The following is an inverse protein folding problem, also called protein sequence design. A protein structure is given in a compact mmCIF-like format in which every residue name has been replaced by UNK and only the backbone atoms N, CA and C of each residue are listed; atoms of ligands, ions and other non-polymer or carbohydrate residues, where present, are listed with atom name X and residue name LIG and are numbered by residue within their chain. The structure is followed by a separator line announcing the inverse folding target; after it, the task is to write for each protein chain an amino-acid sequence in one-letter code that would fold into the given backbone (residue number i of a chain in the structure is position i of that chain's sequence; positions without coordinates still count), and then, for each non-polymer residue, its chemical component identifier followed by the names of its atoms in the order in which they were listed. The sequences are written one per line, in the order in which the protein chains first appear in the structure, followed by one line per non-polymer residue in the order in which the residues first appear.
data_IF_469847397188
#
_entry.id   IF_469847397188
#
_cell.length_a   1.000
_cell.length_b   1.000
_cell.length_c   1.000
_cell.angle_alpha   90.00
_cell.angle_beta   90.00
_cell.angle_gamma   90.00
#
_symmetry.space_group_name_H-M   'P 1'
#
loop_
_entity.id
_entity.type
_entity.pdbx_description
1 polymer ?
#
# COMPACT_ATOMS: atom_id res chain seq x y z
N UNK A 1 -4.85 -20.42 36.41
CA UNK A 1 -4.96 -19.81 35.11
C UNK A 1 -6.15 -18.68 35.44
N UNK A 2 -6.64 -17.85 35.46
CA UNK A 2 -7.41 -16.71 35.25
C UNK A 2 -7.72 -16.64 33.83
N UNK A 3 -8.81 -17.07 33.70
CA UNK A 3 -9.95 -17.43 31.82
C UNK A 3 -10.27 -15.56 32.23
N UNK A 4 -8.94 -14.86 31.68
CA UNK A 4 -9.92 -13.12 31.11
C UNK A 4 -10.73 -13.41 30.10
N UNK A 5 -11.89 -12.77 30.46
CA UNK A 5 -12.92 -13.41 29.33
C UNK A 5 -12.26 -12.62 28.13
N UNK A 6 -12.56 -13.06 27.15
CA UNK A 6 -12.06 -12.67 25.80
C UNK A 6 -13.07 -11.63 24.98
N UNK A 7 -12.30 -9.94 25.30
CA UNK A 7 -13.33 -9.22 24.62
C UNK A 7 -13.86 -9.21 23.61
N UNK A 8 -14.99 -9.25 23.03
CA UNK A 8 -15.39 -9.13 21.51
C UNK A 8 -15.94 -8.45 20.50
N UNK A 9 -15.00 -7.03 20.35
CA UNK A 9 -14.36 -6.03 19.36
C UNK A 9 -15.94 -6.38 18.84
N UNK A 10 -15.88 -6.99 17.65
CA UNK A 10 -17.07 -7.05 16.45
C UNK A 10 -18.59 -7.28 17.31
N UNK A 11 -18.75 -8.04 18.38
CA UNK A 11 -19.89 -7.79 18.93
C UNK A 11 -20.51 -6.72 19.64
N UNK A 12 -19.66 -5.32 19.41
CA UNK A 12 -20.03 -3.89 20.23
C UNK A 12 -20.90 -3.70 19.01
N UNK A 13 -21.77 -2.33 19.51
CA UNK A 13 -22.94 -1.71 19.06
C UNK A 13 -21.75 -0.98 18.09
N UNK A 14 -22.03 -0.62 17.16
CA UNK A 14 -21.60 0.20 15.98
C UNK A 14 -21.12 1.36 16.30
N UNK A 15 -21.42 2.42 17.03
CA UNK A 15 -20.90 3.73 17.49
C UNK A 15 -19.89 3.40 18.05
N UNK A 16 -19.94 2.66 19.16
CA UNK A 16 -18.82 2.16 20.19
C UNK A 16 -17.97 1.64 19.43
N UNK A 17 -17.77 0.64 17.97
CA UNK A 17 -16.95 0.19 16.99
C UNK A 17 -16.42 1.46 16.32
N UNK A 18 -17.14 2.53 16.31
CA UNK A 18 -16.95 3.42 15.53
C UNK A 18 -16.34 4.67 16.16
N UNK A 19 -16.44 4.78 17.46
CA UNK A 19 -15.47 5.70 18.85
C UNK A 19 -14.10 5.05 18.54
N UNK A 20 -14.02 3.95 18.81
CA UNK A 20 -12.76 3.20 18.56
C UNK A 20 -11.88 3.28 17.77
N UNK A 21 -12.35 2.95 16.50
CA UNK A 21 -11.51 3.19 15.20
C UNK A 21 -11.01 4.54 15.10
N UNK A 22 -11.98 5.20 15.17
CA UNK A 22 -11.70 6.75 15.17
C UNK A 22 -10.31 7.13 16.07
N UNK A 23 -10.29 6.58 17.22
CA UNK A 23 -8.92 6.50 18.00
C UNK A 23 -7.67 5.46 17.49
N UNK A 24 -8.35 4.83 16.48
CA UNK A 24 -7.11 3.94 16.33
C UNK A 24 -6.21 4.45 15.08
N UNK A 25 -4.75 3.66 15.30
CA UNK A 25 -3.61 4.40 14.12
C UNK A 25 -4.17 3.55 12.19
N UNK A 26 -3.89 4.39 11.61
CA UNK A 26 -3.88 4.16 10.18
C UNK A 26 -3.69 2.49 10.06
N UNK A 27 -2.29 2.23 10.45
CA UNK A 27 -1.58 1.00 11.08
C UNK A 27 -2.88 -0.47 12.04
N UNK A 28 -2.93 0.41 12.57
CA UNK A 28 -3.92 -0.63 13.70
C UNK A 28 -5.29 -1.19 12.45
N UNK A 29 -6.07 0.16 12.24
CA UNK A 29 -6.99 -0.17 11.18
C UNK A 29 -7.05 -0.77 10.31
N UNK A 30 -5.30 -0.84 9.53
CA UNK A 30 -4.95 -1.77 7.96
C UNK A 30 -4.56 -3.38 8.94
N UNK A 31 -4.38 -3.48 10.08
CA UNK A 31 -4.15 -5.10 10.50
C UNK A 31 -5.63 -5.54 11.08
N UNK A 32 -6.00 -4.77 11.81
CA UNK A 32 -7.56 -5.11 11.85
C UNK A 32 -8.07 -5.35 10.78
N UNK A 33 -8.05 -4.78 9.53
CA UNK A 33 -9.15 -5.01 8.14
C UNK A 33 -8.36 -6.07 7.33
N UNK A 34 -7.48 -6.48 7.77
CA UNK A 34 -6.42 -7.52 7.15
C UNK A 34 -7.23 -9.38 8.00
N UNK A 35 -7.56 -9.00 9.02
CA UNK A 35 -8.00 -10.34 9.73
C UNK A 35 -9.16 -11.22 9.60
N UNK A 36 -10.13 -10.61 8.75
CA UNK A 36 -11.46 -11.11 8.39
C UNK A 36 -11.83 -10.89 7.33
N UNK A 37 -12.60 -11.01 6.40
CA UNK A 37 -14.00 -10.07 5.52
C UNK A 37 -14.65 -9.19 6.07
N UNK A 38 -15.25 -10.01 7.51
CA UNK A 38 -15.95 -9.52 8.58
C UNK A 38 -15.24 -7.68 9.19
N UNK A 39 -14.09 -7.90 9.86
CA UNK A 39 -13.39 -6.89 9.58
C UNK A 39 -13.03 -5.65 8.79
N UNK A 40 -12.54 -6.24 7.46
CA UNK A 40 -12.67 -5.16 6.27
C UNK A 40 -13.81 -4.41 6.00
N UNK A 41 -14.93 -5.23 5.92
CA UNK A 41 -16.45 -4.84 5.81
C UNK A 41 -16.93 -3.79 6.70
N UNK A 42 -16.69 -3.89 7.65
CA UNK A 42 -16.78 -3.36 8.90
C UNK A 42 -15.65 -1.59 9.16
N UNK A 43 -14.63 -1.67 8.80
CA UNK A 43 -13.58 -1.01 8.58
C UNK A 43 -14.01 0.11 6.81
N UNK A 44 -14.57 -0.22 6.40
CA UNK A 44 -15.09 -0.45 5.06
C UNK A 44 -16.73 1.14 5.08
N UNK A 45 -17.06 0.41 6.19
CA UNK A 45 -18.29 0.97 6.80
C UNK A 45 -18.06 2.20 7.57
N UNK A 46 -16.60 2.65 8.09
CA UNK A 46 -16.35 3.78 8.92
C UNK A 46 -15.47 4.63 7.87
N UNK A 47 -15.91 5.83 8.39
CA UNK A 47 -15.16 7.24 7.34
C UNK A 47 -13.88 7.42 8.31
N UNK A 48 -13.07 7.31 7.61
CA UNK A 48 -11.81 7.42 8.26
C UNK A 48 -11.31 8.97 8.04
N UNK A 49 -11.14 10.20 9.01
CA UNK A 49 -10.69 11.51 9.07
C UNK A 49 -9.53 11.48 8.51
N UNK A 50 -8.57 10.51 8.58
CA UNK A 50 -7.01 10.35 8.02
C UNK A 50 -6.68 8.84 7.75
N UNK A 51 -5.70 8.70 7.32
CA UNK A 51 -4.92 9.44 6.29
C UNK A 51 -5.67 10.32 5.21
N UNK A 52 -4.76 10.77 4.44
CA UNK A 52 -5.43 11.93 2.86
C UNK A 52 -5.31 11.12 1.60
N UNK A 53 -4.13 10.54 1.37
CA UNK A 53 -3.59 9.67 0.83
C UNK A 53 -2.77 8.51 0.52
N UNK A 54 -3.05 7.43 -0.19
CA UNK A 54 -2.42 6.27 -0.30
C UNK A 54 -1.30 6.50 -1.21
N UNK A 55 0.13 6.16 -0.92
CA UNK A 55 1.40 6.51 -1.69
C UNK A 55 2.01 5.06 -2.40
N UNK A 56 2.31 5.46 -3.96
CA UNK A 56 2.99 4.40 -4.26
C UNK A 56 4.70 4.90 -4.67
N UNK A 57 5.80 3.97 -4.36
CA UNK A 57 7.05 4.71 -4.40
C UNK A 57 7.31 3.04 -5.11
N UNK A 58 7.86 3.19 -6.27
CA UNK A 58 8.88 2.37 -7.28
C UNK A 58 9.79 2.95 -8.03
N UNK A 59 11.10 2.50 -7.01
CA UNK A 59 12.23 2.74 -7.41
C UNK A 59 13.73 1.90 -7.78
N UNK A 60 14.21 2.11 -8.44
CA UNK A 60 15.63 0.88 -8.46
C UNK A 60 14.97 -0.51 -7.94
N UNK A 61 15.01 -0.95 -6.77
CA UNK A 61 15.11 -2.47 -6.44
C UNK A 61 13.93 -1.85 -4.62
N UNK A 62 13.36 -0.55 -4.92
CA UNK A 62 12.95 -0.21 -3.37
C UNK A 62 10.96 0.01 -4.04
N UNK A 63 10.23 -0.69 -3.48
CA UNK A 63 8.74 -0.62 -3.58
C UNK A 63 8.52 -0.31 -2.69
N UNK A 64 7.46 0.43 -1.93
CA UNK A 64 6.69 1.32 -0.93
C UNK A 64 5.14 0.95 -1.51
N UNK A 65 4.46 0.96 -0.11
CA UNK A 65 3.01 1.82 -0.53
C UNK A 65 2.80 1.96 0.91
N UNK A 66 2.39 3.80 1.11
CA UNK A 66 2.51 4.21 2.22
C UNK A 66 0.98 5.01 2.44
N UNK A 67 0.84 4.89 3.64
CA UNK A 67 -0.42 5.60 3.78
C UNK A 67 0.27 7.37 4.89
N UNK A 68 -0.35 8.14 3.94
CA UNK A 68 0.18 9.43 4.09
C UNK A 68 -0.57 10.38 4.90
N UNK A 69 -0.33 11.27 5.71
CA UNK A 69 -0.96 12.57 5.79
C UNK A 69 -0.17 13.91 5.74
N UNK A 70 -0.62 14.62 5.08
CA UNK A 70 -0.45 15.33 4.72
C UNK A 70 1.32 15.38 4.02
N UNK A 71 2.44 15.69 4.89
CA UNK A 71 3.57 14.86 4.70
C UNK A 71 4.55 14.23 5.90
N UNK A 72 3.29 13.64 6.38
CA UNK A 72 4.00 12.33 7.43
C UNK A 72 3.29 11.64 7.11
N UNK A 73 4.36 10.15 6.80
CA UNK A 73 4.06 8.31 6.40
C UNK A 73 3.77 8.10 8.01
N UNK A 74 2.48 7.75 8.19
CA UNK A 74 1.60 6.95 9.29
C UNK A 74 1.67 5.27 8.80
N UNK A 75 1.59 4.91 7.85
CA UNK A 75 2.14 3.08 7.77
C UNK A 75 2.94 3.36 6.46
N UNK A 76 3.75 2.20 6.73
CA UNK A 76 5.26 1.95 5.48
C UNK A 76 4.85 0.49 5.63
N UNK A 77 5.18 0.11 4.10
CA UNK A 77 4.66 -1.23 3.64
C UNK A 77 5.92 -1.68 2.64
N UNK A 78 7.17 -2.08 3.01
CA UNK A 78 8.13 -2.28 2.16
C UNK A 78 7.60 -3.16 1.30
N UNK A 79 7.72 -3.71 -0.21
CA UNK A 79 7.65 -4.83 -0.86
C UNK A 79 9.06 -5.78 -0.92
N UNK A 80 9.33 -6.21 -0.58
CA UNK A 80 10.90 -6.85 -0.85
C UNK A 80 10.57 -7.94 -2.03
N UNK A 81 11.44 -7.78 -3.15
CA UNK A 81 11.68 -8.98 -4.50
C UNK A 81 13.24 -9.56 -4.09
N UNK A 82 13.08 -9.71 -2.86
CA UNK A 82 14.45 -10.69 -2.19
C UNK A 82 14.32 -11.42 -1.08
N UNK A 83 14.72 -12.66 -1.30
CA UNK A 83 14.75 -13.38 0.20
C UNK A 83 15.40 -13.07 1.17
N UNK A 84 14.74 -11.87 2.14
CA UNK A 84 15.36 -11.48 3.21
C UNK A 84 15.65 -12.68 4.37
N UNK A 85 16.76 -12.22 4.81
CA UNK A 85 17.12 -12.78 6.54
C UNK A 85 16.21 -12.89 7.39
N UNK A 86 16.23 -14.35 8.40
CA UNK A 86 15.58 -13.95 9.53
C UNK A 86 13.74 -14.12 9.20
N UNK A 87 14.00 -15.27 8.05
CA UNK A 87 12.61 -15.65 7.48
C UNK A 87 11.66 -16.39 9.00
N UNK A 88 11.97 -16.44 9.84
CA UNK A 88 10.95 -17.52 10.77
C UNK A 88 10.32 -16.12 11.72
N UNK A 89 10.76 -14.88 11.62
CA UNK A 89 9.84 -13.50 12.10
C UNK A 89 9.29 -13.27 10.66
N UNK A 90 8.63 -13.79 9.85
CA UNK A 90 7.69 -13.56 9.30
C UNK A 90 6.22 -14.27 9.74
N UNK A 91 5.06 -13.64 9.71
CA UNK A 91 3.44 -14.27 9.37
C UNK A 91 3.49 -14.64 8.59
N UNK A 92 2.85 -15.40 7.98
CA UNK A 92 1.92 -15.90 6.36
C UNK A 92 0.63 -14.81 6.88
N UNK A 93 -0.01 -14.65 5.98
CA UNK A 93 -1.10 -13.67 5.84
C UNK A 93 -1.48 -13.81 4.31
N UNK A 94 -2.84 -13.45 3.85
CA UNK A 94 -3.68 -13.40 2.79
C UNK A 94 -4.07 -11.93 2.72
N UNK A 95 -3.84 -11.31 1.37
CA UNK A 95 -3.87 -9.87 1.21
C UNK A 95 -4.85 -9.90 -0.37
N UNK A 96 -5.98 -9.51 0.01
CA UNK A 96 -6.90 -10.02 -1.76
C UNK A 96 -7.18 -11.55 -2.44
N UNK A 97 -6.83 -12.33 -1.33
CA UNK A 97 -6.74 -13.81 -1.96
C UNK A 97 -4.66 -13.73 -2.41
N UNK A 98 -4.44 -13.23 -2.03
CA UNK A 98 -2.49 -13.35 -2.81
C UNK A 98 -2.32 -13.61 -1.13
N UNK A 99 -1.36 -14.95 -1.29
CA UNK A 99 -0.53 -15.41 -0.25
C UNK A 99 1.18 -14.06 -0.12
N UNK A 100 0.74 -13.47 0.99
CA UNK A 100 2.58 -13.28 1.59
C UNK A 100 2.94 -13.21 2.88
N UNK A 101 3.96 -13.10 2.95
CA UNK A 101 4.98 -13.59 3.88
C UNK A 101 4.93 -11.99 4.46
N UNK A 102 4.40 -11.31 6.01
CA UNK A 102 4.28 -9.82 6.36
C UNK A 102 5.43 -10.09 7.64
N UNK A 103 6.02 -9.07 7.91
CA UNK A 103 6.76 -8.94 9.21
C UNK A 103 6.98 -7.61 9.46
N UNK A 104 6.27 -7.69 10.66
CA UNK A 104 5.81 -6.00 11.42
C UNK A 104 7.74 -5.66 12.00
N UNK A 105 7.84 -4.63 11.55
CA UNK A 105 9.22 -4.02 12.07
C UNK A 105 9.15 -2.83 12.70
N UNK A 106 8.04 -2.51 13.46
CA UNK A 106 7.91 -1.23 14.24
C UNK A 106 6.06 -1.06 14.45
N UNK A 107 5.91 -0.02 15.26
CA UNK A 107 4.32 0.30 14.94
C UNK A 107 4.03 0.93 13.53
N UNK A 108 4.64 0.84 12.51
CA UNK A 108 4.11 2.14 11.41
C UNK A 108 4.95 1.20 10.30
N UNK A 109 5.76 0.36 10.05
CA UNK A 109 6.73 -0.41 9.51
C UNK A 109 6.29 -1.54 9.49
N UNK A 110 6.51 -2.14 7.94
CA UNK A 110 6.06 -3.31 7.82
C UNK A 110 6.66 -4.05 6.44
N UNK A 111 7.64 -5.20 6.30
CA UNK A 111 8.23 -5.65 5.29
C UNK A 111 7.01 -6.64 4.59
N UNK A 112 7.16 -7.05 3.47
CA UNK A 112 5.87 -7.74 3.04
C UNK A 112 7.11 -8.45 2.06
N UNK A 113 7.58 -9.81 2.20
CA UNK A 113 8.64 -10.70 1.32
C UNK A 113 7.66 -11.49 -0.20
N UNK A 114 8.22 -10.52 -1.00
CA UNK A 114 7.65 -11.42 -2.02
C UNK A 114 8.48 -11.48 -3.18
N UNK A 115 9.18 -12.37 -3.37
CA UNK A 115 10.66 -12.64 -4.26
C UNK A 115 10.24 -12.87 -5.65
N UNK A 116 9.04 -13.49 -5.90
CA UNK A 116 9.02 -14.28 -7.09
C UNK A 116 7.88 -12.92 -7.92
N UNK A 117 6.99 -12.39 -7.54
CA UNK A 117 5.70 -11.58 -7.57
C UNK A 117 5.49 -10.26 -6.73
N UNK A 118 6.58 -9.22 -6.72
CA UNK A 118 6.07 -8.26 -5.93
C UNK A 118 5.33 -7.32 -6.60
N UNK A 119 4.93 -7.19 -7.64
CA UNK A 119 3.87 -6.85 -8.46
C UNK A 119 2.20 -7.47 -7.50
N UNK A 120 2.19 -8.43 -8.07
CA UNK A 120 0.99 -8.97 -7.31
C UNK A 120 0.60 -8.65 -5.72
N UNK A 121 1.23 -8.96 -4.76
CA UNK A 121 1.67 -8.77 -3.36
C UNK A 121 1.32 -7.12 -3.42
N UNK A 122 2.24 -6.23 -3.97
CA UNK A 122 1.88 -4.79 -4.27
C UNK A 122 0.49 -4.50 -4.63
N UNK A 123 0.01 -4.88 -5.66
CA UNK A 123 -1.25 -4.43 -6.27
C UNK A 123 -2.82 -4.52 -4.72
N UNK A 124 -2.53 -6.27 -4.84
CA UNK A 124 -3.10 -6.83 -3.75
C UNK A 124 -3.29 -5.84 -2.25
N UNK A 125 -2.34 -5.32 -1.83
CA UNK A 125 -2.33 -4.01 -0.56
C UNK A 125 -2.49 -2.94 -0.97
N UNK A 126 -2.44 -2.56 -2.74
CA UNK A 126 -3.21 -1.04 -2.88
C UNK A 126 -4.18 -0.98 -2.82
N UNK A 127 -4.71 -2.43 -3.46
CA UNK A 127 -6.24 -2.99 -3.66
C UNK A 127 -6.94 -2.63 -2.02
N UNK A 128 -6.40 -3.43 -1.43
CA UNK A 128 -7.29 -3.37 -0.01
C UNK A 128 -7.59 -1.96 0.91
N UNK A 129 -6.03 -1.23 0.68
CA UNK A 129 -5.80 0.29 0.98
C UNK A 129 -6.63 1.26 0.52
N UNK A 130 -7.13 1.21 -0.89
CA UNK A 130 -8.05 1.86 -1.61
C UNK A 130 -9.55 1.37 -1.28
N UNK A 131 -10.31 -0.21 -0.69
CA UNK A 131 -11.18 -0.90 -0.35
C UNK A 131 -11.72 0.04 0.67
N UNK A 132 -10.62 -0.08 1.65
CA UNK A 132 -10.76 0.35 3.23
C UNK A 132 -10.93 1.75 3.87
N UNK A 133 -10.19 2.67 3.07
CA UNK A 133 -10.04 4.04 3.18
C UNK A 133 -10.38 5.26 1.89
N UNK A 134 -10.65 4.34 0.72
CA UNK A 134 -11.03 5.10 -0.17
C UNK A 134 -10.54 6.34 -0.63
N UNK A 135 -9.10 6.72 -0.36
CA UNK A 135 -8.56 7.76 -0.70
C UNK A 135 -7.64 7.60 -1.41
N UNK A 136 -7.77 9.07 -2.00
CA UNK A 136 -6.98 9.51 -3.54
C UNK A 136 -5.21 8.50 -3.67
N UNK A 137 -4.99 8.14 -4.75
CA UNK A 137 -3.89 7.57 -4.98
C UNK A 137 -2.87 8.26 -5.77
N UNK A 138 -1.50 8.79 -5.08
CA UNK A 138 -0.46 9.00 -5.29
C UNK A 138 0.55 7.99 -6.09
N UNK A 139 1.29 8.23 -7.10
CA UNK A 139 2.70 7.61 -7.64
C UNK A 139 3.58 8.46 -7.80
N UNK A 140 4.44 7.72 -7.18
CA UNK A 140 6.10 8.08 -6.96
C UNK A 140 6.88 7.06 -8.41
N UNK A 141 7.02 7.07 -9.68
CA UNK A 141 7.25 6.10 -10.24
C UNK A 141 8.88 6.93 -10.89
N UNK A 142 10.04 5.88 -10.58
CA UNK A 142 11.48 5.95 -11.04
C UNK A 142 11.56 4.42 -11.92
N UNK A 143 11.32 4.71 -12.99
CA UNK A 143 11.99 3.37 -14.17
C UNK A 143 12.82 2.80 -14.45
N UNK A 144 14.32 3.73 -13.77
CA UNK A 144 15.08 3.73 -14.23
C UNK A 144 15.84 2.49 -13.84
N UNK A 145 16.36 1.94 -14.30
CA UNK A 145 17.07 0.52 -13.75
C UNK A 145 15.75 -0.62 -13.25
N UNK A 146 14.97 -0.96 -13.46
CA UNK A 146 13.93 -1.86 -13.12
C UNK A 146 13.83 -2.44 -14.90
N UNK A 147 14.32 -3.52 -14.71
CA UNK A 147 14.48 -4.99 -15.62
C UNK A 147 12.67 -5.11 -15.49
N UNK A 148 11.62 -4.82 -16.50
CA UNK A 148 10.25 -4.98 -16.44
C UNK A 148 9.63 -4.09 -15.63
N UNK A 149 9.54 -2.77 -15.58
CA UNK A 149 9.08 -1.69 -15.07
C UNK A 149 7.73 -1.62 -15.23
N UNK A 150 7.10 -2.04 -16.61
CA UNK A 150 6.06 -2.79 -16.85
C UNK A 150 5.07 -3.23 -16.61
N UNK A 151 5.28 -4.24 -15.58
CA UNK A 151 4.35 -5.05 -14.51
C UNK A 151 3.95 -4.14 -13.46
N UNK A 152 4.35 -3.38 -13.10
CA UNK A 152 3.81 -2.63 -12.08
C UNK A 152 2.51 -1.50 -12.51
N UNK A 153 2.91 -1.24 -13.69
CA UNK A 153 1.58 -0.02 -13.99
C UNK A 153 0.04 -0.60 -13.86
N UNK A 154 0.04 -1.76 -13.85
CA UNK A 154 -1.69 -2.73 -13.98
C UNK A 154 -2.28 -2.24 -12.22
N UNK A 155 -0.94 -2.19 -11.48
CA UNK A 155 -1.49 -1.30 -9.89
C UNK A 155 -1.53 -0.52 -9.96
N UNK A 156 -1.54 0.97 -10.61
CA UNK A 156 -2.34 2.08 -10.79
C UNK A 156 -2.53 2.38 -11.70
N UNK A 157 -3.46 1.94 -12.67
CA UNK A 157 -4.31 2.03 -13.76
C UNK A 157 -4.86 3.10 -13.68
N UNK A 158 -5.22 3.96 -12.79
CA UNK A 158 -5.98 4.86 -12.39
C UNK A 158 -5.46 5.64 -11.85
N UNK A 159 -4.72 6.85 -11.59
CA UNK A 159 -4.22 7.82 -9.73
C UNK A 159 -4.78 9.15 -10.07
N UNK A 160 -4.51 9.78 -8.77
CA UNK A 160 -4.78 10.84 -8.83
C UNK A 160 -3.83 11.87 -8.87
N UNK A 161 -2.43 11.82 -8.80
CA UNK A 161 -1.16 12.43 -9.17
C UNK A 161 -0.04 10.75 -9.52
N UNK A 162 0.49 11.27 -10.91
CA UNK A 162 1.69 10.68 -11.25
C UNK A 162 2.75 11.49 -11.42
N UNK A 163 4.33 10.81 -10.61
CA UNK A 163 5.21 11.75 -10.89
C UNK A 163 6.05 10.77 -11.57
N UNK A 164 6.78 10.69 -12.65
CA UNK A 164 7.60 9.93 -13.36
C UNK A 164 8.94 10.56 -13.24
N UNK A 165 9.78 10.08 -12.52
CA UNK A 165 11.52 10.87 -12.48
C UNK A 165 11.88 10.10 -13.13
N UNK A 166 13.11 10.40 -14.24
CA UNK A 166 14.20 9.57 -15.01
C UNK A 166 15.30 10.86 -15.17
N UNK A 167 16.51 10.30 -14.20
CA UNK A 167 17.83 9.95 -14.03
C UNK A 167 18.24 10.01 -15.79
N UNK A 168 17.93 10.32 -17.08
CA UNK A 168 18.60 10.80 -17.63
C UNK A 168 17.89 9.62 -19.21
N UNK A 169 17.53 9.02 -18.70
CA UNK A 169 17.09 7.27 -19.96
C UNK A 169 15.46 6.90 -19.82
N UNK A 170 14.52 8.17 -19.56
CA UNK A 170 13.34 7.33 -20.50
C UNK A 170 12.88 7.39 -21.97
N UNK A 171 12.93 6.36 -22.48
CA UNK A 171 13.01 6.89 -24.02
C UNK A 171 10.88 7.67 -24.34
N UNK A 172 11.11 8.20 -25.22
CA UNK A 172 9.79 8.80 -25.82
C UNK A 172 8.45 7.94 -25.75
N UNK A 173 8.78 6.14 -26.58
CA UNK A 173 8.28 5.65 -26.27
C UNK A 173 8.03 4.60 -25.02
N UNK A 174 9.02 4.59 -24.19
CA UNK A 174 8.47 4.39 -22.79
C UNK A 174 7.66 5.26 -21.76
N UNK A 175 8.01 6.44 -22.22
CA UNK A 175 7.28 7.36 -21.41
C UNK A 175 5.74 7.88 -22.50
N UNK A 176 5.08 7.09 -23.62
CA UNK A 176 3.92 7.54 -24.26
C UNK A 176 3.36 6.34 -23.93
N UNK A 177 3.94 4.88 -23.60
CA UNK A 177 3.41 3.68 -23.40
C UNK A 177 3.30 4.10 -21.96
N UNK A 178 3.50 4.49 -20.67
CA UNK A 178 3.12 4.91 -19.39
C UNK A 178 2.15 5.88 -19.70
N UNK A 179 1.89 7.03 -20.32
CA UNK A 179 0.75 7.92 -20.89
C UNK A 179 -0.67 6.75 -21.51
N UNK A 180 -0.41 6.08 -22.23
CA UNK A 180 -1.10 4.64 -23.27
C UNK A 180 -2.24 4.16 -21.82
N UNK A 181 -1.29 4.06 -21.07
CA UNK A 181 -1.50 3.05 -19.74
C UNK A 181 -2.07 3.34 -18.66
N UNK A 182 -2.09 4.66 -18.36
CA UNK A 182 -2.11 5.35 -16.69
C UNK A 182 -2.89 6.42 -16.86
N UNK A 183 -3.95 6.35 -16.08
CA UNK A 183 -5.25 7.63 -16.53
C UNK A 183 -4.67 8.04 -15.15
N UNK A 184 -4.18 9.13 -15.28
CA UNK A 184 -3.95 10.45 -14.27
C UNK A 184 -5.53 11.56 -14.22
N UNK A 185 -6.09 11.53 -12.78
CA UNK A 185 -7.04 12.38 -12.64
C UNK A 185 -6.75 13.74 -12.29
N UNK A 186 -5.65 14.40 -11.66
CA UNK A 186 -5.66 15.81 -11.52
C UNK A 186 -4.17 16.04 -12.19
N UNK A 187 -2.77 15.59 -11.48
CA UNK A 187 -2.03 16.58 -11.92
C UNK A 187 -0.84 15.10 -12.09
N UNK A 188 0.07 14.98 -13.48
CA UNK A 188 1.00 14.12 -14.02
C UNK A 188 2.47 15.27 -13.96
N UNK A 189 3.42 15.22 -13.71
CA UNK A 189 4.50 15.60 -13.67
C UNK A 189 5.77 14.73 -14.28
N UNK A 190 6.78 14.68 -15.10
CA UNK A 190 7.54 14.11 -15.73
C UNK A 190 8.74 14.68 -16.02
N UNK A 191 9.75 14.20 -14.75
CA UNK A 191 10.92 15.15 -14.55
C UNK A 191 12.00 13.99 -15.65
N UNK A 192 12.58 14.92 -16.51
CA UNK A 192 13.96 14.62 -17.38
C UNK A 192 14.91 15.37 -16.73
N UNK A 193 15.89 14.92 -16.10
CA UNK A 193 16.95 15.61 -15.87
C UNK A 193 17.81 16.26 -17.07
N UNK A 194 17.90 17.71 -16.14
CA UNK A 194 17.99 18.52 -17.69
C UNK A 194 19.98 18.38 -17.55
N UNK A 195 20.51 18.19 -18.84
CA UNK A 195 21.97 17.94 -19.20
C UNK A 195 22.69 19.01 -18.32
#
# INVERSE_FOLDING_TARGET
MSYSPSFSFLKLPFLAIQNIVHNLSCTEITELSLCSRRSKRLMQSIRHPEPTHIEITIYRRLMYVSLVKRSFVCSLWAIEAKNGRCQHLYRDDVIEGVAVRVLKLGQTRFRIDAPQQPENAMKALVDHMKDVFKFPLTVLFEPFGLENYRRFLPIFPVCYRLYVYSSDKISEEELQFIKDNVVVEWQAEFYKSQK
#
